data_IF_699066522993
#
_entry.id   IF_699066522993
#
_cell.length_a   1.000
_cell.length_b   1.000
_cell.length_c   1.000
_cell.angle_alpha   90.00
_cell.angle_beta   90.00
_cell.angle_gamma   90.00
#
_symmetry.space_group_name_H-M   'P 1'
#
loop_
_entity.id
_entity.type
_entity.pdbx_description
1 polymer ?
#
# COMPACT_ATOMS: atom_id res chain seq x y z
N UNK A 1 51.87 -25.51 -58.46
CA UNK A 1 51.36 -26.62 -58.42
C UNK A 1 50.29 -26.39 -57.43
N UNK A 2 49.35 -26.82 -57.26
CA UNK A 2 47.74 -27.19 -58.12
C UNK A 2 46.63 -26.57 -57.94
N UNK A 3 45.73 -26.76 -58.39
CA UNK A 3 44.60 -26.52 -58.05
C UNK A 3 43.77 -27.86 -59.01
N UNK A 4 42.30 -28.05 -58.63
CA UNK A 4 41.36 -27.61 -58.79
C UNK A 4 39.97 -27.89 -57.68
N UNK A 5 39.26 -27.28 -57.13
CA UNK A 5 37.73 -27.89 -57.22
C UNK A 5 36.92 -26.58 -56.67
N UNK A 6 36.56 -25.68 -57.39
CA UNK A 6 35.52 -25.01 -57.88
C UNK A 6 34.15 -25.72 -57.51
N UNK A 7 32.66 -24.48 -56.77
CA UNK A 7 31.43 -24.76 -57.48
C UNK A 7 31.16 -25.32 -56.29
N UNK A 8 29.60 -24.77 -55.76
CA UNK A 8 28.79 -23.85 -56.55
C UNK A 8 27.41 -22.97 -55.23
N UNK A 9 27.53 -21.87 -55.67
CA UNK A 9 26.36 -20.70 -54.97
C UNK A 9 25.01 -21.14 -55.88
N UNK A 10 23.80 -21.23 -54.79
CA UNK A 10 22.65 -20.58 -55.10
C UNK A 10 21.53 -21.13 -55.08
N UNK A 11 20.12 -20.84 -54.56
CA UNK A 11 19.64 -19.82 -54.65
C UNK A 11 18.07 -20.30 -53.19
N UNK A 12 17.18 -18.89 -53.09
CA UNK A 12 16.66 -18.60 -52.14
C UNK A 12 14.97 -19.70 -53.16
N UNK A 13 14.34 -19.96 -51.81
CA UNK A 13 12.88 -19.96 -51.79
C UNK A 13 11.96 -19.90 -50.84
N UNK A 14 11.12 -19.00 -49.92
CA UNK A 14 9.74 -18.74 -50.14
C UNK A 14 8.88 -19.58 -49.20
N UNK A 15 8.65 -19.15 -48.19
CA UNK A 15 7.56 -19.45 -47.77
C UNK A 15 6.93 -18.82 -46.13
N UNK A 16 6.44 -17.67 -46.23
CA UNK A 16 4.97 -17.56 -46.55
C UNK A 16 4.26 -18.25 -45.36
N UNK A 17 3.65 -17.59 -44.59
CA UNK A 17 1.88 -18.25 -43.66
C UNK A 17 2.78 -18.33 -41.98
N UNK A 18 2.24 -17.61 -41.04
CA UNK A 18 1.21 -17.24 -40.61
C UNK A 18 1.01 -16.22 -39.16
N UNK A 19 0.24 -14.97 -39.14
CA UNK A 19 0.20 -14.82 -38.05
C UNK A 19 -1.23 -14.58 -37.74
N UNK A 20 -1.58 -15.03 -36.27
CA UNK A 20 -2.99 -14.39 -35.84
C UNK A 20 -3.18 -13.24 -35.16
N UNK A 21 -3.44 -12.23 -35.96
CA UNK A 21 -4.93 -11.36 -35.38
C UNK A 21 -4.78 -11.38 -34.24
N UNK A 22 -4.52 -10.07 -33.84
CA UNK A 22 -5.70 -9.44 -32.78
C UNK A 22 -5.29 -7.90 -33.08
N UNK A 23 -7.29 -7.61 -33.81
CA UNK A 23 -7.53 -5.95 -33.97
C UNK A 23 -8.02 -5.60 -32.84
N UNK A 24 -8.54 -4.36 -33.31
CA UNK A 24 -9.00 -3.45 -31.64
C UNK A 24 -8.56 -2.92 -30.68
N UNK A 25 -7.66 -1.76 -30.93
CA UNK A 25 -7.29 -0.62 -30.04
C UNK A 25 -7.89 0.34 -31.10
N UNK A 26 -8.94 0.81 -30.48
CA UNK A 26 -9.14 2.20 -31.27
C UNK A 26 -8.84 3.42 -30.30
N UNK A 27 -7.92 4.54 -31.42
CA UNK A 27 -7.37 5.22 -30.59
C UNK A 27 -8.47 6.35 -30.01
N UNK A 28 -7.91 7.24 -28.61
CA UNK A 28 -8.57 8.48 -28.79
C UNK A 28 -7.42 9.35 -28.33
N UNK A 29 -6.50 10.16 -29.08
CA UNK A 29 -5.90 11.34 -28.77
C UNK A 29 -6.70 12.56 -28.58
N UNK A 30 -5.84 13.42 -28.01
CA UNK A 30 -6.18 14.64 -27.48
C UNK A 30 -6.79 15.40 -26.60
N UNK A 31 -5.99 16.39 -25.75
CA UNK A 31 -5.45 17.57 -25.86
C UNK A 31 -5.19 18.35 -25.25
N UNK A 32 -4.56 19.02 -24.96
CA UNK A 32 -3.72 20.33 -24.13
C UNK A 32 -4.18 21.36 -23.60
N UNK A 33 -4.06 21.87 -22.32
CA UNK A 33 -4.18 23.73 -22.21
C UNK A 33 -5.95 24.09 -21.70
N UNK A 34 -5.58 24.54 -20.51
CA UNK A 34 -4.99 26.05 -19.56
C UNK A 34 -5.99 27.16 -19.74
N UNK A 35 -6.06 27.62 -18.46
CA UNK A 35 -6.63 28.98 -18.11
C UNK A 35 -7.74 29.56 -17.95
N UNK A 36 -7.91 30.14 -17.18
CA UNK A 36 -8.43 31.49 -16.52
C UNK A 36 -9.99 32.18 -16.34
N UNK A 37 -10.24 32.46 -15.30
CA UNK A 37 -11.03 33.48 -15.03
C UNK A 37 -12.87 33.49 -14.61
N UNK A 38 -12.77 34.12 -13.68
CA UNK A 38 -13.01 34.89 -12.76
C UNK A 38 -14.17 35.40 -11.55
N UNK A 39 -14.32 35.41 -10.70
CA UNK A 39 -15.11 36.51 -9.49
C UNK A 39 -16.45 36.77 -9.47
N UNK A 40 -16.58 36.46 -7.97
CA UNK A 40 -18.01 37.49 -7.96
C UNK A 40 -19.18 38.33 -7.93
N UNK A 41 -20.01 38.25 -7.19
CA UNK A 41 -20.58 39.27 -6.80
C UNK A 41 -21.44 38.97 -5.83
N UNK A 42 -21.43 39.64 -4.28
CA UNK A 42 -22.20 39.58 -3.39
C UNK A 42 -22.76 41.11 -3.24
N UNK A 43 -24.06 41.38 -3.38
CA UNK A 43 -24.68 43.00 -2.31
C UNK A 43 -26.30 42.60 -1.83
N UNK A 44 -25.70 43.38 -0.54
CA UNK A 44 -27.29 43.57 -0.18
C UNK A 44 -28.28 44.79 -0.08
N UNK A 45 -29.42 44.97 0.91
CA UNK A 45 -29.92 45.61 1.30
C UNK A 45 -30.91 47.10 0.21
N UNK A 46 -32.01 47.12 0.73
CA UNK A 46 -32.26 48.79 1.62
C UNK A 46 -34.36 48.40 2.03
N UNK A 47 -34.45 48.33 2.98
CA UNK A 47 -34.34 49.80 3.73
C UNK A 47 -35.80 49.90 3.84
N UNK A 48 -36.81 50.35 4.75
CA UNK A 48 -37.35 51.26 5.95
C UNK A 48 -37.87 50.69 6.70
N UNK A 49 -37.87 50.21 8.56
CA UNK A 49 -37.91 51.32 9.14
C UNK A 49 -39.57 51.65 9.77
N UNK A 50 -39.84 51.87 10.93
CA UNK A 50 -39.44 51.69 12.43
C UNK A 50 -40.37 51.90 13.51
N UNK A 51 -39.56 52.00 15.25
CA UNK A 51 -40.43 52.51 16.16
C UNK A 51 -41.46 51.72 16.73
N UNK A 52 -40.99 51.53 18.18
CA UNK A 52 -40.41 51.49 19.16
C UNK A 52 -40.72 51.16 21.06
N UNK A 53 -40.34 50.84 21.86
CA UNK A 53 -40.52 50.51 22.87
C UNK A 53 -41.77 50.12 23.88
N UNK A 54 -41.70 49.55 24.95
CA UNK A 54 -41.26 49.78 26.27
C UNK A 54 -41.88 49.42 27.17
N UNK A 55 -41.80 48.47 27.79
CA UNK A 55 -41.81 48.39 29.83
C UNK A 55 -42.88 49.13 30.38
N UNK A 56 -44.04 48.18 30.83
CA UNK A 56 -43.75 48.06 32.47
C UNK A 56 -45.43 48.73 33.48
N UNK A 57 -45.91 47.76 34.04
CA UNK A 57 -46.33 47.82 35.03
C UNK A 57 -46.76 46.76 36.33
N UNK A 58 -47.17 46.51 37.11
CA UNK A 58 -47.26 45.00 38.08
C UNK A 58 -48.96 46.01 38.91
N UNK A 59 -49.43 44.61 38.99
CA UNK A 59 -49.61 43.98 40.74
C UNK A 59 -51.29 44.63 40.84
N UNK A 60 -51.98 43.55 41.22
CA UNK A 60 -53.29 42.95 42.05
C UNK A 60 -54.54 43.49 42.72
N UNK A 61 -55.41 42.81 42.69
CA UNK A 61 -56.96 42.61 43.35
C UNK A 61 -57.71 43.18 43.56
N UNK A 62 -58.99 42.73 43.19
CA UNK A 62 -59.78 41.26 44.24
C UNK A 62 -60.86 41.56 43.81
N UNK A 63 -61.83 40.82 43.57
CA UNK A 63 -63.62 40.46 43.65
C UNK A 63 -64.61 41.70 43.61
N UNK A 64 -65.76 41.09 43.13
CA UNK A 64 -66.69 39.75 43.55
C UNK A 64 -68.14 40.57 42.92
N UNK A 65 -69.07 39.16 42.64
CA UNK A 65 -69.95 39.32 42.53
C UNK A 65 -71.30 39.51 41.26
N UNK A 66 -72.29 38.75 41.54
CA UNK A 66 -73.65 38.97 40.58
C UNK A 66 -73.41 38.73 39.15
N UNK A 67 -74.91 38.26 38.38
CA UNK A 67 -75.87 37.06 38.83
C UNK A 67 -76.55 37.38 37.31
N UNK A 68 -77.21 36.01 36.41
CA UNK A 68 -78.50 35.67 36.08
C UNK A 68 -78.42 36.16 34.18
N UNK A 69 -79.08 35.62 33.19
CA UNK A 69 -79.91 34.69 33.23
C UNK A 69 -79.85 34.03 31.87
N UNK A 70 -80.14 32.58 31.74
CA UNK A 70 -81.03 32.15 30.30
C UNK A 70 -80.10 31.25 29.47
N UNK A 71 -80.55 30.13 28.24
CA UNK A 71 -81.11 29.32 29.22
C UNK A 71 -81.19 27.64 28.73
N UNK A 72 -81.09 26.56 28.95
CA UNK A 72 -81.33 25.47 28.62
C UNK A 72 -82.01 24.47 28.71
N UNK A 73 -82.81 23.94 28.45
CA UNK A 73 -83.86 23.19 28.49
C UNK A 73 -83.58 22.58 29.08
N UNK A 74 -83.77 21.43 30.48
CA UNK A 74 -83.40 20.05 30.76
C UNK A 74 -84.10 19.18 30.29
N UNK A 75 -83.47 18.43 29.59
CA UNK A 75 -83.97 16.48 30.10
C UNK A 75 -82.65 16.10 29.67
N UNK A 76 -81.64 15.05 30.79
CA UNK A 76 -80.86 13.96 29.96
C UNK A 76 -79.47 14.04 30.52
N UNK A 77 -78.82 14.72 31.92
CA UNK A 77 -77.43 14.39 32.20
C UNK A 77 -77.75 13.41 33.09
N UNK A 78 -77.22 12.00 32.57
CA UNK A 78 -77.17 11.38 33.54
C UNK A 78 -76.83 9.76 33.28
N UNK A 79 -75.62 9.72 32.10
CA UNK A 79 -74.50 9.33 31.35
C UNK A 79 -74.06 9.46 30.71
N UNK A 80 -72.96 10.12 30.55
CA UNK A 80 -71.88 10.52 30.21
C UNK A 80 -70.51 10.81 29.95
N UNK A 81 -70.75 9.99 31.65
CA UNK A 81 -69.47 10.33 32.57
C UNK A 81 -68.60 9.16 31.91
N UNK A 82 -69.25 8.10 32.17
CA UNK A 82 -69.11 6.81 32.32
C UNK A 82 -68.77 6.21 31.45
N UNK A 83 -69.00 6.54 30.13
CA UNK A 83 -68.79 5.82 28.32
C UNK A 83 -67.71 6.97 28.16
N UNK A 84 -67.16 8.37 28.30
CA UNK A 84 -66.11 8.99 28.28
C UNK A 84 -64.67 8.24 28.64
N UNK A 85 -64.78 7.79 30.24
CA UNK A 85 -64.25 6.57 31.24
C UNK A 85 -64.08 5.77 30.43
N UNK A 86 -64.55 4.80 29.86
CA UNK A 86 -64.14 3.47 29.21
C UNK A 86 -63.97 4.12 27.74
N UNK A 87 -64.37 4.85 27.24
CA UNK A 87 -64.00 5.49 25.94
C UNK A 87 -62.21 5.54 26.02
N UNK A 88 -61.73 6.53 27.14
CA UNK A 88 -60.61 6.92 27.40
C UNK A 88 -59.66 5.21 27.97
N UNK A 89 -60.01 4.34 29.03
CA UNK A 89 -59.72 3.45 28.99
C UNK A 89 -59.08 2.49 28.20
N UNK A 90 -60.42 2.47 27.40
CA UNK A 90 -59.91 1.65 25.86
C UNK A 90 -58.88 2.40 24.97
N UNK A 91 -59.10 3.34 24.95
CA UNK A 91 -58.04 4.06 24.06
C UNK A 91 -56.76 4.09 24.72
N UNK A 92 -56.51 4.13 26.43
CA UNK A 92 -55.15 3.83 26.84
C UNK A 92 -54.99 2.30 26.87
N UNK A 93 -55.86 1.67 26.90
CA UNK A 93 -55.50 0.34 26.41
C UNK A 93 -55.15 -0.55 25.09
N UNK A 94 -55.67 0.22 24.32
CA UNK A 94 -54.85 -0.03 22.98
C UNK A 94 -53.56 0.85 22.48
N UNK A 95 -53.53 2.10 23.56
CA UNK A 95 -52.21 2.85 22.97
C UNK A 95 -51.15 2.42 23.56
N UNK A 96 -51.29 2.17 25.01
CA UNK A 96 -50.21 1.59 26.02
C UNK A 96 -49.98 0.39 25.64
N UNK A 97 -51.56 -0.45 26.53
CA UNK A 97 -51.37 -2.01 27.31
C UNK A 97 -50.57 -3.21 25.60
N UNK A 98 -51.14 -2.31 24.31
CA UNK A 98 -51.39 -3.99 23.80
C UNK A 98 -49.83 -3.26 22.56
N UNK A 99 -49.61 -2.23 22.63
CA UNK A 99 -47.81 -1.94 22.40
C UNK A 99 -46.81 -2.29 22.48
N UNK A 100 -47.77 -2.62 24.31
CA UNK A 100 -46.25 -2.81 25.89
C UNK A 100 -46.29 -4.26 25.74
N UNK A 101 -47.33 -5.41 25.20
CA UNK A 101 -47.40 -6.49 25.11
C UNK A 101 -46.30 -6.50 24.14
N UNK A 102 -46.56 -6.32 23.22
CA UNK A 102 -46.12 -6.75 21.31
C UNK A 102 -44.10 -6.60 21.99
N UNK A 103 -43.95 -5.63 22.78
CA UNK A 103 -42.81 -5.31 22.80
C UNK A 103 -42.04 -6.31 24.07
N UNK A 104 -43.01 -6.91 24.73
CA UNK A 104 -42.51 -8.01 25.75
C UNK A 104 -42.47 -9.18 25.19
N UNK A 105 -43.61 -9.59 23.81
CA UNK A 105 -43.33 -10.43 22.83
C UNK A 105 -42.50 -11.34 22.35
N UNK A 106 -41.65 -9.53 21.93
CA UNK A 106 -40.86 -9.70 20.64
C UNK A 106 -39.26 -9.80 21.47
N UNK A 107 -38.79 -9.53 22.38
CA UNK A 107 -37.66 -9.53 23.55
C UNK A 107 -37.87 -11.08 23.90
N UNK A 108 -39.08 -11.75 24.03
CA UNK A 108 -39.01 -13.30 24.12
C UNK A 108 -38.70 -14.11 23.16
N UNK A 109 -38.90 -13.60 22.07
CA UNK A 109 -38.68 -14.34 20.37
C UNK A 109 -37.10 -13.86 20.42
N UNK A 110 -36.73 -12.94 20.79
CA UNK A 110 -35.21 -12.59 20.63
C UNK A 110 -34.01 -13.61 21.71
N UNK A 111 -35.33 -14.22 22.80
CA UNK A 111 -34.18 -15.16 23.78
C UNK A 111 -34.39 -16.09 23.24
N UNK A 112 -35.21 -17.02 22.01
CA UNK A 112 -35.67 -17.84 21.40
C UNK A 112 -34.96 -18.22 20.53
N UNK A 113 -34.30 -17.37 19.97
CA UNK A 113 -33.54 -16.72 18.67
C UNK A 113 -34.66 -16.52 17.22
N UNK A 114 -35.90 -16.41 17.44
CA UNK A 114 -36.66 -15.97 16.28
C UNK A 114 -36.53 -14.31 15.70
N UNK A 115 -34.97 -13.86 15.77
CA UNK A 115 -35.12 -12.86 15.30
C UNK A 115 -36.21 -12.26 14.09
N UNK A 116 -36.45 -12.76 13.26
CA UNK A 116 -37.47 -13.15 12.00
C UNK A 116 -38.94 -12.57 12.75
N UNK A 117 -39.99 -13.04 13.48
CA UNK A 117 -40.53 -12.76 14.27
C UNK A 117 -40.15 -11.78 15.15
N UNK A 118 -39.39 -11.69 15.91
CA UNK A 118 -39.04 -10.42 16.69
C UNK A 118 -39.01 -9.17 15.76
N UNK A 119 -38.56 -9.17 14.85
CA UNK A 119 -38.53 -7.90 14.12
C UNK A 119 -40.07 -7.68 13.66
N UNK A 120 -40.79 -7.95 13.39
CA UNK A 120 -41.81 -8.00 13.24
C UNK A 120 -42.88 -7.17 14.45
N UNK A 121 -42.45 -7.60 15.38
CA UNK A 121 -43.81 -7.57 16.62
C UNK A 121 -42.91 -6.16 17.18
N UNK A 122 -41.72 -6.16 17.78
CA UNK A 122 -41.17 -4.40 16.91
C UNK A 122 -41.32 -3.80 16.20
N UNK A 123 -41.56 -3.91 15.01
CA UNK A 123 -42.10 -3.07 14.41
C UNK A 123 -43.51 -2.69 14.46
N UNK A 124 -44.39 -3.22 14.76
CA UNK A 124 -45.88 -3.22 15.33
C UNK A 124 -45.73 -2.77 16.64
N UNK A 125 -44.76 -2.64 17.78
CA UNK A 125 -45.33 -2.21 19.00
C UNK A 125 -44.99 -0.74 19.35
N UNK A 126 -43.86 -0.43 17.82
CA UNK A 126 -43.53 1.71 18.05
C UNK A 126 -43.10 1.61 19.06
N UNK A 127 -42.71 1.33 20.05
CA UNK A 127 -41.85 1.86 21.32
C UNK A 127 -40.72 2.26 21.47
N UNK A 128 -40.20 3.20 22.21
CA UNK A 128 -39.00 3.76 22.04
C UNK A 128 -38.15 3.03 21.86
N UNK A 129 -36.90 3.29 21.25
CA UNK A 129 -35.93 2.45 20.84
C UNK A 129 -36.55 1.10 20.01
N UNK A 130 -37.23 0.87 19.10
CA UNK A 130 -37.71 -0.48 18.45
C UNK A 130 -36.54 -0.07 17.32
N UNK A 131 -36.57 0.68 16.95
CA UNK A 131 -35.50 0.51 15.65
C UNK A 131 -34.17 -0.15 16.35
N UNK A 132 -33.09 0.36 17.14
CA UNK A 132 -32.22 -0.41 17.87
C UNK A 132 -32.33 -1.73 17.56
N UNK A 133 -33.47 -2.42 18.27
CA UNK A 133 -34.25 -3.87 18.53
C UNK A 133 -34.32 -4.51 17.11
N UNK A 134 -34.61 -3.63 15.98
CA UNK A 134 -34.48 -4.70 14.98
C UNK A 134 -33.31 -4.33 14.17
N UNK A 135 -32.28 -3.33 14.66
CA UNK A 135 -31.41 -3.43 13.83
C UNK A 135 -30.06 -4.49 14.96
N UNK A 136 -30.74 -4.90 16.17
CA UNK A 136 -30.57 -5.66 16.58
C UNK A 136 -30.16 -6.87 16.14
N UNK A 137 -31.48 -7.92 15.78
CA UNK A 137 -32.18 -8.67 15.49
C UNK A 137 -32.08 -9.34 13.68
N UNK A 138 -31.63 -7.87 13.08
CA UNK A 138 -31.14 -8.27 11.36
C UNK A 138 -29.69 -7.94 11.61
N UNK A 139 -28.59 -7.80 12.63
CA UNK A 139 -27.58 -7.84 12.76
C UNK A 139 -27.46 -9.43 13.22
N UNK A 140 -28.17 -10.25 14.24
CA UNK A 140 -28.16 -11.34 14.17
C UNK A 140 -28.45 -12.80 13.07
N UNK A 141 -29.04 -11.80 12.51
CA UNK A 141 -29.38 -12.72 11.43
C UNK A 141 -28.97 -12.78 10.24
N UNK A 142 -27.70 -11.50 9.79
CA UNK A 142 -26.32 -11.64 8.90
C UNK A 142 -24.94 -12.12 9.32
N UNK A 143 -24.71 -12.21 10.86
CA UNK A 143 -24.12 -13.17 11.65
C UNK A 143 -24.31 -14.61 11.36
N UNK A 144 -24.85 -14.87 11.37
CA UNK A 144 -25.31 -16.38 11.26
C UNK A 144 -24.81 -16.78 9.85
N UNK A 145 -25.08 -15.90 8.81
CA UNK A 145 -24.21 -15.61 7.43
C UNK A 145 -22.90 -16.38 7.63
N UNK A 146 -22.01 -17.13 6.59
CA UNK A 146 -20.55 -17.17 6.18
C UNK A 146 -20.06 -16.27 4.96
N UNK A 147 -20.96 -15.60 4.50
CA UNK A 147 -21.50 -15.18 3.29
C UNK A 147 -20.40 -13.76 3.90
N UNK A 148 -19.51 -12.97 3.34
CA UNK A 148 -18.80 -11.98 3.39
C UNK A 148 -19.14 -10.35 3.82
N UNK A 149 -20.17 -10.06 2.81
CA UNK A 149 -21.07 -9.04 2.30
C UNK A 149 -22.17 -8.68 3.56
N UNK A 150 -22.62 -10.10 3.61
CA UNK A 150 -23.93 -10.41 4.65
C UNK A 150 -23.02 -10.08 6.45
N UNK A 151 -21.66 -10.51 6.45
CA UNK A 151 -21.27 -10.16 8.05
C UNK A 151 -21.26 -8.74 7.91
N UNK A 152 -20.33 -7.98 7.17
CA UNK A 152 -20.19 -6.40 6.64
C UNK A 152 -21.76 -5.92 7.23
N UNK A 153 -22.69 -6.09 6.15
CA UNK A 153 -23.93 -5.96 7.22
C UNK A 153 -24.04 -6.08 8.29
N UNK A 154 -23.51 -7.26 8.68
CA UNK A 154 -24.20 -7.39 10.04
C UNK A 154 -23.04 -6.60 11.40
N UNK A 155 -22.01 -5.97 10.74
CA UNK A 155 -21.26 -4.57 11.80
C UNK A 155 -22.23 -3.75 11.66
N UNK A 156 -22.68 -2.92 10.11
CA UNK A 156 -23.37 -1.68 10.43
C UNK A 156 -24.73 -2.09 11.30
N UNK A 157 -25.77 -2.88 11.23
CA UNK A 157 -26.85 -3.25 12.16
C UNK A 157 -26.53 -3.41 13.72
N UNK A 158 -25.04 -3.67 14.23
CA UNK A 158 -24.91 -3.86 15.30
C UNK A 158 -24.47 -2.46 15.77
N UNK A 159 -23.65 -1.92 14.80
CA UNK A 159 -23.30 -0.12 15.37
C UNK A 159 -24.59 0.47 15.37
N UNK A 160 -25.71 0.33 14.72
CA UNK A 160 -27.09 0.72 14.96
C UNK A 160 -27.72 0.87 16.19
N UNK A 161 -27.60 -0.43 16.38
CA UNK A 161 -28.14 -1.28 18.03
C UNK A 161 -27.65 -0.65 19.02
N UNK A 162 -26.24 -0.26 18.79
CA UNK A 162 -25.76 0.04 19.74
C UNK A 162 -26.31 0.61 21.24
N UNK A 163 -25.75 -0.21 22.51
CA UNK A 163 -26.41 0.02 23.74
C UNK A 163 -27.60 -1.10 24.32
N UNK A 164 -28.24 -2.04 22.75
CA UNK A 164 -28.79 -2.84 23.21
C UNK A 164 -28.57 -3.98 23.33
N UNK A 165 -28.68 -5.14 24.14
CA UNK A 165 -28.18 -6.73 24.70
C UNK A 165 -26.68 -6.75 24.64
N UNK A 166 -26.02 -7.24 23.90
CA UNK A 166 -24.72 -7.43 23.76
C UNK A 166 -23.98 -7.29 22.30
N UNK A 167 -24.97 -5.86 21.69
CA UNK A 167 -24.78 -5.46 20.23
C UNK A 167 -23.11 -5.16 20.65
N UNK A 168 -22.66 -5.01 21.11
CA UNK A 168 -21.05 -4.29 20.93
C UNK A 168 -20.01 -5.28 21.15
N UNK A 169 -20.54 -6.62 21.78
CA UNK A 169 -19.67 -7.63 21.42
C UNK A 169 -19.84 -8.68 20.48
N UNK A 170 -20.97 -8.59 19.92
CA UNK A 170 -21.50 -9.28 18.57
C UNK A 170 -20.99 -8.13 17.32
N UNK A 171 -21.19 -6.91 17.46
CA UNK A 171 -19.66 -6.25 16.66
C UNK A 171 -18.72 -6.94 16.50
N UNK A 172 -17.97 -7.05 17.35
CA UNK A 172 -16.34 -7.57 17.76
C UNK A 172 -16.40 -9.13 16.79
N UNK A 173 -17.60 -9.96 17.26
CA UNK A 173 -17.37 -11.50 16.99
C UNK A 173 -17.66 -11.25 14.86
N UNK A 174 -18.35 -9.99 14.21
CA UNK A 174 -18.83 -9.74 13.27
C UNK A 174 -17.31 -9.26 12.56
N UNK A 175 -16.19 -8.53 13.12
CA UNK A 175 -15.65 -8.14 12.86
C UNK A 175 -14.53 -9.72 12.62
N UNK A 176 -14.31 -10.17 13.91
CA UNK A 176 -13.41 -11.55 13.97
C UNK A 176 -13.61 -12.29 12.75
N UNK A 177 -15.19 -12.73 11.96
CA UNK A 177 -15.78 -12.91 11.32
C UNK A 177 -14.99 -12.91 9.44
N UNK A 178 -14.89 -11.54 9.48
CA UNK A 178 -14.95 -10.85 8.51
C UNK A 178 -13.33 -11.14 8.66
N UNK A 179 -12.12 -10.54 9.59
CA UNK A 179 -10.94 -10.98 9.43
C UNK A 179 -10.48 -12.47 9.40
N UNK A 180 -11.18 -13.34 9.45
CA UNK A 180 -10.90 -14.66 9.18
C UNK A 180 -11.22 -15.06 7.81
N UNK A 181 -12.26 -14.41 7.13
CA UNK A 181 -12.85 -14.53 5.68
C UNK A 181 -11.45 -13.89 4.96
N UNK A 182 -10.74 -13.00 5.20
CA UNK A 182 -9.85 -12.50 4.59
C UNK A 182 -8.29 -12.74 4.47
N UNK A 183 -8.00 -13.91 5.90
CA UNK A 183 -7.23 -14.29 6.22
C UNK A 183 -7.30 -15.83 5.38
N UNK A 184 -8.27 -16.13 5.16
CA UNK A 184 -8.64 -17.21 4.19
C UNK A 184 -8.11 -16.90 2.29
N UNK A 185 -8.41 -15.77 2.40
CA UNK A 185 -8.22 -14.95 1.05
C UNK A 185 -6.89 -14.32 0.92
N UNK A 186 -5.83 -14.97 1.52
CA UNK A 186 -4.64 -14.16 1.74
C UNK A 186 -4.34 -12.53 1.93
N UNK A 187 -5.51 -12.16 1.66
CA UNK A 187 -5.86 -10.85 2.40
C UNK A 187 -5.53 -10.34 3.44
N UNK A 188 -3.96 -10.58 4.16
CA UNK A 188 -3.43 -10.33 5.30
C UNK A 188 -3.25 -8.86 5.82
N UNK A 189 -3.50 -8.23 5.13
CA UNK A 189 -3.34 -6.50 5.52
C UNK A 189 -5.18 -6.44 6.10
N UNK A 190 -5.60 -6.74 4.96
CA UNK A 190 -7.44 -6.39 6.24
C UNK A 190 -7.73 -7.43 7.04
N UNK A 191 -7.19 -8.23 7.08
CA UNK A 191 -7.25 -8.80 8.44
C UNK A 191 -6.99 -8.46 8.93
N UNK A 192 -5.58 -7.89 9.31
CA UNK A 192 -5.35 -7.90 10.14
C UNK A 192 -5.94 -6.41 10.88
N UNK A 193 -6.61 -5.20 9.82
CA UNK A 193 -7.40 -4.34 10.06
C UNK A 193 -8.58 -4.75 10.93
N UNK A 194 -9.07 -5.92 10.67
CA UNK A 194 -10.53 -6.52 11.03
C UNK A 194 -10.20 -7.04 12.00
N UNK A 195 -9.19 -7.69 12.59
CA UNK A 195 -8.72 -8.63 13.94
C UNK A 195 -8.50 -7.34 15.40
N UNK A 196 -8.14 -6.19 14.59
CA UNK A 196 -7.78 -4.94 15.56
C UNK A 196 -9.38 -4.14 15.58
N UNK A 197 -10.43 -4.26 15.35
CA UNK A 197 -11.50 -3.79 15.20
C UNK A 197 -12.32 -4.97 16.16
N UNK A 198 -11.61 -6.20 16.30
CA UNK A 198 -12.33 -7.29 16.83
C UNK A 198 -11.61 -7.58 18.15
N UNK A 199 -10.94 -6.29 18.49
CA UNK A 199 -9.92 -6.49 19.72
C UNK A 199 -11.27 -6.96 21.48
N UNK A 200 -10.29 -7.45 22.08
CA UNK A 200 -10.70 -8.51 22.87
C UNK A 200 -11.42 -9.69 23.02
N UNK A 201 -11.62 -9.82 21.01
CA UNK A 201 -12.93 -11.22 21.28
C UNK A 201 -12.15 -11.69 21.11
N UNK A 202 -11.94 -13.39 21.60
CA UNK A 202 -11.37 -14.50 20.85
C UNK A 202 -9.54 -14.76 20.99
N UNK A 203 -9.18 -14.86 20.09
CA UNK A 203 -7.45 -14.96 19.79
C UNK A 203 -7.25 -13.90 18.80
N UNK A 204 -8.39 -12.71 18.65
CA UNK A 204 -8.06 -11.64 17.88
C UNK A 204 -6.95 -11.06 17.90
N UNK A 205 -6.09 -10.42 19.09
CA UNK A 205 -4.97 -10.15 18.88
C UNK A 205 -3.83 -11.26 18.36
N UNK A 206 -3.61 -12.68 18.98
CA UNK A 206 -2.84 -13.65 18.01
C UNK A 206 -3.16 -13.53 16.83
N UNK A 207 -4.26 -13.66 16.30
CA UNK A 207 -4.37 -13.38 14.68
C UNK A 207 -4.27 -12.07 13.91
N UNK A 208 -4.50 -10.99 14.64
CA UNK A 208 -3.27 -9.88 14.05
C UNK A 208 -1.75 -9.95 14.08
N UNK A 209 -1.56 -10.39 15.06
CA UNK A 209 -0.27 -10.56 15.21
C UNK A 209 0.33 -11.24 14.08
N UNK A 210 -0.49 -12.49 13.96
CA UNK A 210 -0.12 -13.59 12.44
C UNK A 210 0.12 -13.20 11.46
N UNK A 211 -1.16 -12.02 11.14
CA UNK A 211 -1.21 -11.52 9.93
C UNK A 211 0.07 -10.28 9.83
N UNK A 212 0.31 -9.41 10.41
CA UNK A 212 1.52 -8.38 10.70
C UNK A 212 2.68 -10.03 10.64
N UNK A 213 3.32 -10.80 10.87
CA UNK A 213 4.37 -11.58 10.47
C UNK A 213 4.58 -12.00 9.17
N UNK A 214 3.13 -12.48 8.58
CA UNK A 214 2.99 -12.72 7.59
C UNK A 214 2.76 -11.34 6.36
N UNK A 215 2.84 -10.27 6.79
CA UNK A 215 3.26 -8.81 5.89
C UNK A 215 4.88 -8.86 5.96
N UNK A 216 5.55 -8.79 7.12
CA UNK A 216 6.85 -8.84 7.18
C UNK A 216 7.97 -10.27 6.77
N UNK A 217 7.16 -11.20 6.25
CA UNK A 217 7.39 -12.58 5.60
C UNK A 217 7.52 -12.16 4.64
N UNK A 218 6.47 -11.92 3.84
CA UNK A 218 6.00 -12.02 2.35
C UNK A 218 7.02 -10.18 2.06
N UNK A 219 7.29 -9.35 2.51
CA UNK A 219 8.57 -8.37 2.72
C UNK A 219 9.39 -8.97 2.37
N UNK A 220 10.25 -9.46 3.72
CA UNK A 220 11.72 -10.61 3.42
C UNK A 220 12.03 -11.30 2.00
N UNK A 221 10.90 -11.88 1.67
CA UNK A 221 10.58 -12.72 0.73
C UNK A 221 11.02 -12.32 -0.63
N UNK A 222 10.57 -10.45 -0.52
CA UNK A 222 10.57 -9.65 -1.46
C UNK A 222 11.96 -9.34 -1.91
N UNK A 223 12.61 -8.84 -0.60
CA UNK A 223 13.68 -8.63 -0.41
C UNK A 223 14.59 -9.54 -1.18
N UNK A 224 14.48 -11.04 -0.83
CA UNK A 224 15.05 -12.21 -1.07
C UNK A 224 15.14 -12.69 -2.77
N UNK A 225 14.09 -12.44 -3.36
CA UNK A 225 13.75 -12.37 -4.54
C UNK A 225 14.24 -11.21 -6.33
N UNK A 226 14.01 -10.28 -4.86
CA UNK A 226 15.10 -9.16 -5.86
C UNK A 226 16.22 -9.03 -5.66
N UNK A 227 16.83 -10.22 -4.87
CA UNK A 227 18.26 -10.04 -5.29
C UNK A 227 19.40 -9.74 -3.83
N UNK A 228 18.69 -8.77 -3.01
CA UNK A 228 18.44 -8.34 -2.08
C UNK A 228 19.31 -8.95 -0.50
N UNK A 229 20.21 -9.52 -0.72
CA UNK A 229 20.06 -11.36 0.61
C UNK A 229 20.64 -10.44 1.80
N UNK A 230 21.14 -9.44 1.75
CA UNK A 230 21.89 -9.13 2.98
C UNK A 230 20.31 -8.33 3.94
N UNK A 231 19.60 -7.70 2.90
CA UNK A 231 18.09 -7.15 3.73
C UNK A 231 17.18 -8.00 3.87
N UNK A 232 17.02 -9.10 3.01
CA UNK A 232 16.21 -10.50 3.36
C UNK A 232 16.40 -10.93 4.49
N UNK A 233 18.28 -11.29 4.43
CA UNK A 233 18.40 -12.04 5.86
C UNK A 233 17.98 -11.31 7.61
N UNK A 234 18.51 -9.95 7.16
CA UNK A 234 17.90 -9.20 8.34
C UNK A 234 16.84 -9.32 8.62
N UNK A 235 15.39 -8.93 7.48
CA UNK A 235 14.33 -9.56 7.57
C UNK A 235 13.47 -10.23 8.26
N UNK A 236 14.21 -11.63 7.75
CA UNK A 236 13.85 -12.63 8.46
C UNK A 236 14.26 -12.90 9.38
N UNK A 237 15.32 -12.55 10.26
CA UNK A 237 16.25 -12.47 11.15
C UNK A 237 15.35 -11.76 12.14
N UNK A 238 14.41 -10.54 11.74
CA UNK A 238 13.21 -10.55 13.12
C UNK A 238 11.89 -11.09 12.96
N UNK A 239 11.90 -12.03 12.45
CA UNK A 239 10.69 -12.97 12.64
C UNK A 239 11.04 -13.81 13.54
N UNK A 240 9.94 -14.62 14.02
CA UNK A 240 9.60 -15.54 15.01
C UNK A 240 10.19 -17.07 13.78
N UNK A 241 11.02 -17.56 14.33
CA UNK A 241 11.63 -18.74 13.57
C UNK A 241 11.10 -20.12 13.13
N UNK A 242 9.75 -20.29 13.49
CA UNK A 242 9.41 -21.07 13.25
C UNK A 242 7.99 -20.60 12.82
N UNK A 243 8.13 -19.36 12.33
CA UNK A 243 7.04 -18.81 11.57
C UNK A 243 6.85 -19.75 10.05
N UNK A 244 5.96 -19.51 9.55
CA UNK A 244 5.49 -19.83 8.14
C UNK A 244 3.93 -19.52 7.14
N UNK A 245 4.10 -19.22 6.69
CA UNK A 245 2.88 -18.41 5.70
C UNK A 245 2.99 -18.65 4.49
N UNK A 246 1.75 -19.43 3.98
CA UNK A 246 2.21 -19.85 1.99
C UNK A 246 3.16 -20.93 1.93
N UNK A 247 3.70 -21.38 2.36
CA UNK A 247 4.25 -22.64 2.07
C UNK A 247 6.28 -21.70 2.60
N UNK A 248 6.11 -20.73 2.81
CA UNK A 248 7.69 -19.76 3.02
C UNK A 248 7.84 -19.87 4.64
N UNK A 249 8.55 -20.89 4.96
CA UNK A 249 9.25 -20.80 6.55
C UNK A 249 10.95 -19.86 6.40
N UNK A 250 10.46 -19.28 7.71
CA UNK A 250 11.77 -18.92 8.37
C UNK A 250 12.38 -19.01 8.56
N UNK A 251 12.40 -20.55 9.00
CA UNK A 251 14.00 -21.60 9.36
C UNK A 251 14.48 -21.56 7.99
N UNK A 252 13.79 -22.26 7.01
CA UNK A 252 14.10 -22.46 6.38
C UNK A 252 15.15 -21.40 5.01
N UNK A 253 14.37 -20.23 5.15
CA UNK A 253 14.71 -19.08 4.24
C UNK A 253 16.28 -18.66 5.11
N UNK A 254 16.44 -18.60 6.27
CA UNK A 254 17.63 -18.22 7.50
C UNK A 254 18.74 -19.35 6.66
N UNK A 255 18.18 -20.66 7.15
CA UNK A 255 19.33 -21.49 6.96
C UNK A 255 19.41 -21.48 4.96
N UNK A 256 18.66 -21.24 4.16
CA UNK A 256 19.68 -21.18 2.91
C UNK A 256 20.42 -19.91 2.83
N UNK A 257 20.28 -18.27 3.15
CA UNK A 257 21.11 -17.62 3.70
C UNK A 257 22.24 -18.32 4.05
N UNK A 258 22.19 -18.59 5.58
CA UNK A 258 23.30 -19.05 6.22
C UNK A 258 24.36 -19.57 5.32
N UNK A 259 23.97 -21.12 4.57
CA UNK A 259 24.71 -21.67 3.92
C UNK A 259 25.10 -21.11 2.89
N UNK A 260 24.69 -19.70 2.51
CA UNK A 260 25.63 -19.04 1.05
C UNK A 260 26.04 -17.59 1.71
N UNK A 261 26.49 -17.59 2.92
CA UNK A 261 26.76 -16.50 3.68
C UNK A 261 27.78 -15.31 3.00
N UNK A 262 28.73 -15.99 1.97
CA UNK A 262 29.50 -15.42 0.98
C UNK A 262 29.15 -14.31 -0.04
N UNK A 263 27.92 -14.74 -0.19
CA UNK A 263 26.71 -13.95 -1.43
C UNK A 263 26.45 -13.30 -0.81
N UNK A 264 25.32 -13.51 1.04
CA UNK A 264 25.10 -12.65 1.61
C UNK A 264 25.69 -11.62 1.59
N UNK A 265 26.68 -11.85 2.06
CA UNK A 265 28.21 -10.65 2.84
C UNK A 265 28.88 -10.37 1.18
N UNK A 266 28.32 -10.21 -0.03
CA UNK A 266 28.57 -9.60 -1.23
C UNK A 266 27.43 -8.75 -1.83
N UNK A 267 26.38 -9.21 -1.75
CA UNK A 267 24.78 -8.33 -2.72
C UNK A 267 24.92 -7.00 -1.49
N UNK A 268 24.40 -5.98 -1.86
CA UNK A 268 24.31 -4.67 -1.26
C UNK A 268 25.02 -3.27 -2.07
N UNK A 269 25.14 -2.79 -1.79
CA UNK A 269 25.77 -1.27 -2.00
C UNK A 269 27.12 -0.94 -1.75
N UNK A 270 28.01 -1.00 -2.81
CA UNK A 270 29.26 -0.66 -1.95
C UNK A 270 29.79 0.26 -2.54
N UNK A 271 30.78 1.40 -1.98
CA UNK A 271 31.25 2.94 -2.18
C UNK A 271 32.83 2.19 -2.21
N UNK A 272 33.18 3.49 -3.23
CA UNK A 272 34.62 3.41 -3.90
C UNK A 272 35.40 4.28 -2.20
N UNK A 273 36.56 3.51 -2.35
CA UNK A 273 37.19 4.34 -0.76
C UNK A 273 38.35 4.89 -1.54
N UNK A 274 38.58 4.45 -2.88
CA UNK A 274 39.22 5.39 -3.41
C UNK A 274 39.19 5.23 -5.04
N UNK A 275 39.22 7.15 -5.56
CA UNK A 275 39.43 6.89 -6.92
C UNK A 275 40.41 8.16 -7.51
N UNK A 276 41.04 7.33 -8.59
CA UNK A 276 42.05 8.38 -9.29
C UNK A 276 41.90 8.22 -11.05
N UNK A 277 42.32 9.13 -11.41
CA UNK A 277 42.20 9.78 -12.70
C UNK A 277 43.38 10.29 -13.16
N UNK A 278 43.98 9.56 -14.36
CA UNK A 278 44.97 10.39 -15.30
C UNK A 278 44.53 10.89 -16.71
N UNK A 279 44.85 12.54 -16.98
CA UNK A 279 44.97 12.61 -18.60
C UNK A 279 46.12 13.01 -19.03
N UNK A 280 46.78 12.26 -20.10
CA UNK A 280 48.29 12.54 -20.43
C UNK A 280 48.05 12.82 -21.44
N UNK A 281 48.87 13.80 -22.36
CA UNK A 281 49.34 14.25 -23.95
C UNK A 281 51.01 13.86 -23.92
N UNK A 282 51.16 13.32 -25.10
CA UNK A 282 52.12 12.40 -25.47
C UNK A 282 52.22 13.02 -26.77
N UNK A 283 53.52 13.20 -27.17
CA UNK A 283 54.63 13.98 -28.43
C UNK A 283 54.70 13.13 -29.17
N UNK A 284 53.88 12.47 -30.16
CA UNK A 284 53.85 11.03 -31.32
C UNK A 284 55.33 11.30 -31.98
N UNK A 285 55.07 12.65 -32.63
CA UNK A 285 55.83 13.04 -33.96
C UNK A 285 57.54 13.48 -33.29
N UNK A 286 57.98 12.97 -32.11
CA UNK A 286 58.92 13.87 -31.29
C UNK A 286 59.39 12.46 -30.34
N UNK A 287 60.38 13.02 -29.61
CA UNK A 287 60.94 11.70 -28.36
C UNK A 287 59.68 11.18 -27.37
N UNK A 288 58.52 11.05 -27.40
CA UNK A 288 57.47 10.56 -26.89
C UNK A 288 57.39 11.60 -25.26
N UNK A 289 58.39 12.51 -24.97
CA UNK A 289 57.69 13.57 -23.86
C UNK A 289 56.19 13.34 -23.60
N UNK A 290 55.89 13.48 -22.23
CA UNK A 290 54.59 13.77 -22.36
C UNK A 290 54.06 14.89 -20.79
N UNK A 291 52.99 15.33 -21.02
CA UNK A 291 52.26 16.35 -20.29
C UNK A 291 50.99 15.12 -19.31
N UNK A 292 50.86 15.59 -18.31
CA UNK A 292 49.75 14.89 -17.65
C UNK A 292 49.18 15.63 -16.22
N UNK A 293 47.69 15.04 -16.47
CA UNK A 293 47.30 15.73 -14.93
C UNK A 293 47.01 14.38 -14.24
N UNK A 294 47.03 14.46 -12.82
CA UNK A 294 46.69 13.55 -12.12
C UNK A 294 45.47 13.92 -11.21
N UNK A 295 44.41 13.15 -10.52
CA UNK A 295 43.73 13.78 -9.74
C UNK A 295 43.59 12.25 -8.66
N UNK A 296 43.99 12.55 -7.45
CA UNK A 296 44.39 11.53 -6.61
C UNK A 296 43.07 11.27 -5.68
N UNK A 297 41.80 12.30 -6.16
CA UNK A 297 40.56 11.77 -5.38
C UNK A 297 39.58 12.21 -6.84
N UNK A 298 38.66 11.46 -7.41
CA UNK A 298 37.80 11.66 -8.75
C UNK A 298 36.53 11.30 -7.87
N UNK A 299 36.23 11.31 -7.44
CA UNK A 299 35.20 11.55 -6.33
C UNK A 299 34.24 10.42 -5.82
N UNK A 300 33.47 10.27 -5.09
CA UNK A 300 33.50 8.74 -4.15
C UNK A 300 32.00 8.69 -5.70
N UNK A 301 32.04 7.09 -5.67
CA UNK A 301 31.06 6.29 -6.83
C UNK A 301 30.60 4.88 -5.78
N UNK A 302 29.33 4.91 -6.74
CA UNK A 302 28.55 3.33 -5.63
C UNK A 302 28.24 2.38 -6.62
N UNK A 303 28.27 1.35 -6.40
CA UNK A 303 27.95 0.42 -7.07
C UNK A 303 27.07 -0.87 -6.49
N UNK A 304 26.26 -1.05 -6.73
CA UNK A 304 24.97 -1.57 -6.38
C UNK A 304 25.34 -3.70 -7.25
N UNK A 305 25.24 -4.14 -6.05
CA UNK A 305 25.29 -6.04 -6.34
C UNK A 305 23.85 -6.81 -5.76
N UNK A 306 23.22 -7.44 -6.90
CA UNK A 306 22.21 -8.33 -5.98
C UNK A 306 22.83 -9.47 -6.30
N UNK A 307 22.05 -10.63 -5.91
CA UNK A 307 22.48 -11.80 -6.10
C UNK A 307 21.27 -12.83 -5.48
N UNK A 308 21.29 -14.11 -6.49
CA UNK A 308 20.28 -15.11 -6.19
C UNK A 308 20.53 -16.55 -6.25
N UNK A 309 19.61 -17.31 -5.75
CA UNK A 309 20.18 -18.51 -5.37
C UNK A 309 19.24 -19.38 -6.00
N UNK A 310 20.26 -20.06 -6.92
CA UNK A 310 19.02 -20.69 -7.63
C UNK A 310 18.87 -22.14 -7.67
N UNK A 311 17.56 -22.33 -7.82
CA UNK A 311 17.26 -24.02 -7.51
C UNK A 311 18.48 -24.83 -7.69
N UNK A 312 19.09 -25.00 -8.54
CA UNK A 312 20.37 -25.97 -9.00
C UNK A 312 21.27 -25.58 -7.74
N UNK A 313 21.38 -25.00 -7.03
CA UNK A 313 22.64 -24.62 -6.25
C UNK A 313 23.48 -23.63 -6.80
N UNK A 314 23.35 -23.36 -8.16
CA UNK A 314 24.16 -22.43 -8.53
C UNK A 314 23.76 -20.74 -8.53
N UNK A 315 24.39 -19.71 -8.56
CA UNK A 315 24.61 -18.62 -8.03
C UNK A 315 24.53 -17.78 -8.93
N UNK A 316 23.82 -16.55 -9.23
CA UNK A 316 23.87 -15.32 -10.35
C UNK A 316 23.87 -14.37 -9.65
N UNK A 317 25.17 -13.58 -9.75
CA UNK A 317 25.46 -12.42 -9.54
C UNK A 317 25.49 -11.35 -10.43
N UNK A 318 24.58 -10.19 -10.32
CA UNK A 318 24.19 -8.93 -10.87
C UNK A 318 25.07 -7.80 -10.30
N UNK A 319 25.69 -6.64 -11.18
CA UNK A 319 25.61 -5.68 -10.38
C UNK A 319 25.36 -4.64 -11.69
N UNK A 320 25.93 -2.79 -11.33
CA UNK A 320 25.49 -1.94 -11.83
C UNK A 320 26.55 -1.26 -11.16
N UNK A 321 28.07 -0.66 -12.12
CA UNK A 321 28.55 0.31 -11.60
C UNK A 321 28.48 1.84 -12.07
N UNK A 322 28.45 2.83 -11.83
CA UNK A 322 28.43 4.04 -12.30
C UNK A 322 29.88 4.59 -12.36
N UNK A 323 30.60 5.11 -13.14
CA UNK A 323 32.67 6.11 -13.38
C UNK A 323 32.03 7.03 -14.65
N UNK A 324 33.31 7.79 -13.26
CA UNK A 324 33.79 9.37 -14.28
C UNK A 324 34.79 8.65 -15.12
N UNK A 325 35.41 9.42 -16.01
CA UNK A 325 36.63 9.74 -16.45
C UNK A 325 37.46 10.78 -17.35
N UNK A 326 38.19 11.66 -17.55
CA UNK A 326 38.73 12.40 -18.40
C UNK A 326 38.47 12.15 -19.50
N UNK A 327 37.77 13.20 -20.56
CA UNK A 327 37.76 12.90 -21.74
C UNK A 327 38.57 13.83 -22.49
N UNK A 328 38.87 14.93 -22.02
CA UNK A 328 40.08 15.81 -22.87
C UNK A 328 41.52 15.86 -21.98
N UNK A 329 42.97 16.57 -22.35
CA UNK A 329 44.19 16.58 -21.91
C UNK A 329 43.80 18.73 -22.28
N UNK A 330 44.05 19.13 -21.62
CA UNK A 330 44.25 20.89 -21.55
C UNK A 330 45.59 21.28 -20.63
N UNK A 331 46.72 22.16 -21.01
CA UNK A 331 47.38 22.84 -20.18
C UNK A 331 47.17 23.38 -18.91
N UNK A 332 45.78 23.98 -19.56
CA UNK A 332 45.06 24.73 -17.84
C UNK A 332 44.10 23.65 -17.18
N UNK A 333 44.08 23.29 -15.92
CA UNK A 333 43.54 22.72 -15.17
C UNK A 333 42.31 22.64 -15.39
N UNK A 334 41.63 24.09 -15.09
CA UNK A 334 40.41 24.24 -15.31
C UNK A 334 39.56 24.32 -16.49
N UNK A 335 40.29 23.96 -17.88
CA UNK A 335 39.70 23.63 -18.81
C UNK A 335 39.42 21.85 -18.99
N UNK A 336 40.05 21.06 -18.09
CA UNK A 336 39.90 19.55 -18.15
C UNK A 336 38.31 19.08 -18.15
N UNK A 337 37.99 18.41 -18.72
CA UNK A 337 36.14 17.42 -18.74
C UNK A 337 36.42 16.62 -18.87
N UNK A 338 35.13 16.15 -17.68
CA UNK A 338 34.99 14.73 -17.26
C UNK A 338 33.49 14.48 -18.36
N UNK A 339 33.92 13.14 -18.07
CA UNK A 339 32.42 11.56 -18.54
C UNK A 339 31.84 10.98 -17.43
N UNK A 340 30.97 10.31 -17.81
CA UNK A 340 30.52 9.26 -17.11
C UNK A 340 29.97 8.20 -17.62
N UNK A 341 30.17 6.57 -17.63
CA UNK A 341 29.60 5.69 -18.14
C UNK A 341 29.10 4.65 -16.43
N UNK A 342 28.84 3.64 -17.37
CA UNK A 342 27.95 2.55 -16.13
C UNK A 342 27.94 1.49 -17.36
N UNK A 343 28.89 0.17 -16.28
CA UNK A 343 28.91 -1.38 -16.34
C UNK A 343 27.82 -2.00 -15.83
N UNK A 344 27.28 -2.92 -16.63
CA UNK A 344 26.35 -3.87 -15.86
C UNK A 344 26.59 -5.02 -16.11
N UNK A 345 26.85 -6.07 -14.70
CA UNK A 345 27.66 -7.47 -15.64
C UNK A 345 26.45 -8.09 -14.85
N UNK A 346 26.43 -9.49 -15.22
CA UNK A 346 25.98 -10.72 -14.86
C UNK A 346 26.76 -11.99 -15.06
N UNK A 347 26.99 -12.61 -13.66
CA UNK A 347 27.29 -13.87 -13.79
C UNK A 347 27.13 -15.03 -13.30
N UNK A 348 26.76 -16.21 -13.74
CA UNK A 348 26.23 -17.38 -12.81
C UNK A 348 26.77 -18.42 -13.23
N UNK A 349 27.18 -19.28 -11.69
CA UNK A 349 28.36 -19.82 -11.28
C UNK A 349 28.07 -20.87 -10.09
N UNK A 350 29.44 -21.59 -9.71
CA UNK A 350 29.25 -21.90 -8.08
C UNK A 350 29.87 -21.07 -7.31
N UNK A 351 30.92 -19.69 -7.83
CA UNK A 351 31.58 -18.75 -7.31
C UNK A 351 32.20 -17.49 -8.11
N UNK A 352 31.75 -16.45 -7.60
CA UNK A 352 32.13 -15.18 -8.17
C UNK A 352 33.62 -15.55 -8.75
N UNK A 353 33.67 -15.08 -10.45
CA UNK A 353 34.81 -14.78 -11.12
C UNK A 353 35.48 -13.86 -10.68
N UNK A 354 37.08 -13.79 -11.01
CA UNK A 354 38.13 -12.46 -11.07
C UNK A 354 37.81 -11.84 -11.96
N UNK A 355 36.91 -11.96 -13.08
CA UNK A 355 37.09 -11.50 -13.90
C UNK A 355 35.50 -11.31 -14.40
N UNK A 356 34.56 -9.72 -13.53
CA UNK A 356 33.21 -9.62 -14.41
C UNK A 356 32.52 -9.15 -15.49
N UNK A 357 33.74 -7.90 -15.69
CA UNK A 357 33.36 -7.30 -17.23
C UNK A 357 34.53 -6.77 -17.52
N UNK A 358 35.01 -6.84 -18.88
CA UNK A 358 35.98 -6.46 -19.86
C UNK A 358 35.44 -6.26 -21.79
N UNK A 359 35.48 -4.82 -21.23
CA UNK A 359 35.05 -4.38 -23.08
C UNK A 359 36.31 -3.72 -23.63
N UNK A 360 38.09 -3.79 -23.56
CA UNK A 360 38.72 -3.58 -23.95
C UNK A 360 39.06 -2.23 -23.39
N UNK A 361 37.82 -1.80 -22.94
CA UNK A 361 38.26 -0.17 -22.32
C UNK A 361 38.34 0.02 -21.22
N UNK A 362 37.37 -0.99 -20.56
CA UNK A 362 36.95 -0.71 -19.01
C UNK A 362 37.03 -2.34 -18.76
N UNK A 363 37.29 -2.37 -17.64
CA UNK A 363 37.67 -3.72 -16.43
C UNK A 363 36.88 -3.38 -15.53
N UNK A 364 35.97 -4.32 -14.81
CA UNK A 364 35.80 -4.83 -13.37
C UNK A 364 36.24 -6.22 -12.93
N UNK A 365 37.20 -6.30 -11.50
CA UNK A 365 37.36 -7.47 -11.16
C UNK A 365 37.40 -7.61 -9.29
N UNK A 366 37.15 -8.28 -9.31
CA UNK A 366 36.81 -8.85 -7.59
C UNK A 366 37.86 -10.10 -7.05
N UNK A 367 38.60 -9.41 -6.06
CA UNK A 367 40.05 -10.14 -5.21
C UNK A 367 39.58 -11.42 -4.50
N UNK A 368 37.86 -10.95 -4.17
CA UNK A 368 37.44 -11.76 -2.67
C UNK A 368 37.00 -11.00 -1.69
N UNK A 369 37.73 -10.04 -1.82
CA UNK A 369 37.22 -8.40 -1.28
C UNK A 369 36.83 -7.11 -1.42
N UNK A 370 37.14 -6.99 -2.88
CA UNK A 370 36.91 -5.47 -3.22
C UNK A 370 36.80 -5.68 -4.93
N UNK A 371 36.27 -4.88 -5.31
CA UNK A 371 35.95 -4.28 -6.56
C UNK A 371 36.84 -3.41 -7.14
N UNK A 372 37.63 -3.73 -8.38
CA UNK A 372 38.15 -2.96 -8.73
C UNK A 372 37.57 -2.63 -10.39
N UNK A 373 37.59 -1.73 -10.87
CA UNK A 373 36.86 -0.70 -11.94
C UNK A 373 38.03 0.06 -12.52
N UNK A 374 38.57 -0.38 -13.85
CA UNK A 374 39.49 0.14 -14.23
C UNK A 374 38.95 0.65 -15.85
N UNK A 375 39.15 1.56 -16.46
CA UNK A 375 39.24 2.66 -17.38
C UNK A 375 40.41 2.66 -18.20
N UNK A 376 40.56 2.50 -19.43
CA UNK A 376 41.93 2.70 -20.21
C UNK A 376 41.43 3.13 -21.72
N UNK A 377 41.63 4.22 -22.42
CA UNK A 377 41.76 4.82 -23.42
C UNK A 377 43.04 5.30 -24.20
N UNK A 378 43.25 4.90 -25.40
CA UNK A 378 44.51 5.62 -26.05
C UNK A 378 43.79 6.06 -27.33
N UNK A 379 43.78 7.67 -27.63
CA UNK A 379 43.86 8.14 -28.97
C UNK A 379 44.90 8.77 -29.71
N UNK A 380 44.84 8.35 -30.49
CA UNK A 380 46.46 8.55 -31.65
C UNK A 380 45.79 9.33 -32.32
N UNK A 381 44.93 9.88 -32.99
CA UNK A 381 44.50 10.28 -34.57
C UNK A 381 43.69 11.55 -34.41
N UNK A 382 43.58 12.12 -33.56
CA UNK A 382 43.00 13.54 -32.45
C UNK A 382 44.09 14.82 -32.80
N UNK A 383 45.13 14.25 -33.15
CA UNK A 383 46.11 15.21 -33.84
C UNK A 383 47.72 14.70 -34.39
N UNK A 384 47.76 15.15 -35.22
CA UNK A 384 48.96 14.83 -36.08
C UNK A 384 50.55 14.80 -35.30
N UNK A 385 50.16 15.73 -33.99
CA UNK A 385 51.79 15.74 -32.99
C UNK A 385 51.48 15.30 -31.90
N UNK A 386 50.10 14.60 -31.52
CA UNK A 386 50.04 14.16 -30.23
C UNK A 386 48.82 12.87 -30.10
N UNK A 387 49.40 12.07 -29.32
CA UNK A 387 48.60 10.85 -29.09
C UNK A 387 47.78 11.36 -27.23
N UNK A 388 46.92 10.56 -26.92
CA UNK A 388 46.18 11.28 -25.74
C UNK A 388 45.71 9.87 -24.91
N UNK A 389 46.22 9.67 -23.64
CA UNK A 389 45.50 8.55 -23.02
C UNK A 389 44.86 9.05 -21.93
N UNK A 390 43.33 8.47 -21.80
CA UNK A 390 42.90 8.89 -20.52
C UNK A 390 42.44 7.50 -19.85
N UNK A 391 42.99 7.41 -18.15
CA UNK A 391 42.60 6.76 -17.51
C UNK A 391 41.95 7.03 -15.87
N UNK A 392 41.20 5.96 -15.56
CA UNK A 392 40.41 6.16 -14.39
C UNK A 392 39.94 4.75 -13.66
N UNK A 393 40.86 4.48 -12.28
CA UNK A 393 40.72 3.46 -11.41
C UNK A 393 39.96 3.88 -10.32
N UNK A 394 39.07 2.72 -9.53
CA UNK A 394 38.06 2.78 -8.47
C UNK A 394 38.35 1.73 -7.74
N UNK A 395 38.35 1.84 -6.69
CA UNK A 395 38.17 0.73 -5.52
C UNK A 395 37.45 0.74 -4.46
N UNK A 396 35.71 -0.05 -4.62
CA UNK A 396 35.22 -0.51 -3.90
C UNK A 396 35.18 -2.02 -3.02
N UNK A 397 35.55 -1.12 -1.74
CA UNK A 397 35.48 -2.54 -0.43
C UNK A 397 35.01 -2.01 0.49
N UNK A 398 34.23 -1.00 0.62
CA UNK A 398 33.49 -0.87 1.68
C UNK A 398 31.82 -0.57 1.83
N UNK A 399 30.73 -1.53 2.28
CA UNK A 399 29.31 -1.51 2.46
C UNK A 399 28.86 -0.74 2.97
N UNK A 400 27.43 -0.09 2.15
CA UNK A 400 26.86 0.69 2.95
C UNK A 400 25.79 0.28 3.30
#
# INVERSE_FOLDING_TARGET
>A
MGDPNEREATPCEDSFDECPDCTDAVQLNEGEGSETNSTELSLENSIDNKDDAGESKRSNSSTSDEAIEKKIPRKFIGIAAATVVLAVAGIVAITVAVPSMKYADAKQLMKEGDYSKAIELFGESKKDDFEKYIAYCNGMIQLQSNEYLTQKDAVESFEKSSGIEDSDQRMKEAYYRLGTNRLEAADVSAASDYFSKADGYEDSAAKKEYCNNAEQLMKAEKEYDDGNLGSAQKAFGNLPSDFEYEGISVASRLEALSNNQSLVDLCGTWKSSSSSATTKQIWVAGDGRYEYWDWDDFGAQSMHVKCTINDDGTLTVFGDASYSYPVNFSSISAALRTSSDSIDFSQTGSSVPEVLYDDGESKLTFDGSAFHLSYYKYADNESIYFAYEYSSEFVFDSKI
#
